data_IF_022922657599
#
_entry.id   IF_022922657599
#
_cell.length_a   1.000
_cell.length_b   1.000
_cell.length_c   1.000
_cell.angle_alpha   90.00
_cell.angle_beta   90.00
_cell.angle_gamma   90.00
#
_symmetry.space_group_name_H-M   'P 1'
#
loop_
_entity.id
_entity.type
_entity.pdbx_description
1 polymer ?
#
# COMPACT_ATOMS: atom_id res chain seq x y z
N UNK A 1 -12.94 -21.82 -15.21
CA UNK A 1 -11.65 -21.95 -14.23
C UNK A 1 -11.39 -21.09 -12.98
N UNK A 2 -11.50 -22.10 -12.23
CA UNK A 2 -10.90 -21.27 -10.33
C UNK A 2 -9.24 -20.62 -10.54
N UNK A 3 -9.23 -19.82 -10.43
CA UNK A 3 -7.59 -19.02 -10.34
C UNK A 3 -7.39 -19.41 -9.44
N UNK A 4 -5.93 -20.18 -9.18
CA UNK A 4 -5.57 -20.37 -8.57
C UNK A 4 -4.49 -19.68 -7.64
N UNK A 5 -3.98 -18.53 -8.17
CA UNK A 5 -3.05 -17.99 -7.86
C UNK A 5 -3.27 -16.46 -6.93
N UNK A 6 -4.57 -16.21 -6.33
CA UNK A 6 -5.58 -15.31 -6.22
C UNK A 6 -5.33 -15.93 -4.21
N UNK A 7 -4.17 -16.54 -3.70
CA UNK A 7 -4.16 -17.16 -2.66
C UNK A 7 -3.18 -16.52 -1.53
N UNK A 8 -3.09 -16.50 -0.12
CA UNK A 8 -2.32 -16.12 0.56
C UNK A 8 -1.99 -17.60 1.55
N UNK A 9 -1.09 -17.93 2.10
CA UNK A 9 -0.82 -19.16 2.55
C UNK A 9 -1.01 -18.84 4.14
N UNK A 10 -1.72 -19.35 5.52
CA UNK A 10 -1.98 -18.97 6.58
C UNK A 10 -1.44 -20.46 6.97
N UNK A 11 -0.07 -20.28 6.99
CA UNK A 11 0.03 -21.31 7.95
C UNK A 11 -0.41 -21.91 9.85
N UNK A 12 -0.54 -20.17 10.06
CA UNK A 12 -1.00 -20.48 11.24
C UNK A 12 -2.18 -21.02 11.85
N UNK A 13 -3.21 -21.32 10.50
CA UNK A 13 -4.13 -21.81 11.02
C UNK A 13 -3.84 -23.52 10.58
N UNK A 14 -3.26 -23.82 10.00
CA UNK A 14 -2.79 -25.39 10.04
C UNK A 14 -2.15 -25.50 8.49
N UNK A 15 -1.88 -26.86 8.31
CA UNK A 15 -1.45 -26.89 6.93
C UNK A 15 -2.76 -26.98 6.03
N UNK A 16 -2.25 -26.43 4.48
CA UNK A 16 -3.11 -26.23 3.32
C UNK A 16 -4.01 -25.41 4.00
N UNK A 17 -4.02 -24.28 5.16
CA UNK A 17 -4.94 -23.44 5.04
C UNK A 17 -4.32 -22.44 4.84
N UNK A 18 -5.36 -21.26 3.48
CA UNK A 18 -5.13 -19.83 3.04
C UNK A 18 -6.25 -19.08 3.27
N UNK A 19 -5.46 -17.60 3.17
CA UNK A 19 -6.48 -16.85 2.76
C UNK A 19 -7.02 -16.26 1.20
N UNK A 20 -8.10 -16.20 1.29
CA UNK A 20 -8.72 -15.71 -0.12
C UNK A 20 -9.85 -14.84 0.32
N UNK A 21 -10.07 -13.63 -0.38
CA UNK A 21 -11.08 -13.15 -0.47
C UNK A 21 -12.12 -12.70 -2.07
N UNK A 22 -13.01 -13.49 -1.74
CA UNK A 22 -13.93 -13.21 -3.10
C UNK A 22 -14.46 -12.09 -2.94
N UNK A 23 -14.88 -11.37 -4.36
CA UNK A 23 -15.98 -9.82 -4.25
C UNK A 23 -17.18 -10.03 -3.17
N UNK A 24 -17.64 -11.40 -3.49
CA UNK A 24 -18.84 -11.68 -2.10
C UNK A 24 -18.15 -11.32 -0.83
N UNK A 25 -17.25 -11.70 -0.36
CA UNK A 25 -17.03 -11.91 0.80
C UNK A 25 -16.08 -9.89 1.14
N UNK A 26 -15.54 -9.46 -0.16
CA UNK A 26 -15.41 -7.98 -0.12
C UNK A 26 -16.76 -6.84 0.01
N UNK A 27 -17.69 -7.22 -0.26
CA UNK A 27 -19.17 -6.61 -0.34
C UNK A 27 -19.17 -7.06 1.09
N UNK A 28 -19.93 -8.12 1.84
CA UNK A 28 -20.06 -8.40 3.54
C UNK A 28 -18.85 -7.52 4.46
N UNK A 29 -18.03 -7.03 4.22
CA UNK A 29 -16.55 -6.80 5.08
C UNK A 29 -17.16 -4.92 4.66
N UNK A 30 -17.51 -4.41 3.44
CA UNK A 30 -18.11 -3.02 3.04
C UNK A 30 -19.36 -2.66 3.80
N UNK A 31 -20.42 -3.64 3.61
CA UNK A 31 -21.37 -3.39 4.42
C UNK A 31 -21.26 -3.26 5.52
N UNK A 32 -19.92 -3.94 6.61
CA UNK A 32 -19.90 -4.34 7.97
C UNK A 32 -19.10 -2.64 8.36
N UNK A 33 -18.10 -2.10 7.42
CA UNK A 33 -16.89 -1.42 8.01
C UNK A 33 -16.59 -0.47 7.00
N UNK A 34 -17.64 -0.02 5.82
CA UNK A 34 -17.67 0.92 5.29
C UNK A 34 -18.93 1.74 5.59
N UNK A 35 -18.53 3.06 5.61
CA UNK A 35 -19.63 4.17 5.40
C UNK A 35 -21.06 3.71 4.68
N UNK A 36 -22.28 4.59 4.97
CA UNK A 36 -23.00 4.73 4.09
C UNK A 36 -22.37 5.52 3.55
N UNK A 37 -21.95 5.50 1.61
CA UNK A 37 -21.98 6.11 0.92
C UNK A 37 -23.30 6.99 0.82
N UNK A 38 -22.89 8.51 0.64
CA UNK A 38 -23.98 9.43 0.41
C UNK A 38 -24.12 9.35 -1.35
N UNK A 39 -24.32 8.26 -2.20
CA UNK A 39 -25.05 7.57 -3.02
C UNK A 39 -25.08 8.72 -4.10
N UNK A 40 -23.88 9.05 -5.13
CA UNK A 40 -24.19 9.80 -6.31
C UNK A 40 -22.92 9.29 -7.30
N UNK A 41 -22.34 8.31 -7.00
CA UNK A 41 -21.46 8.48 -8.63
C UNK A 41 -21.77 6.88 -8.60
N UNK A 42 -22.62 6.55 -9.48
CA UNK A 42 -22.51 4.97 -10.10
C UNK A 42 -22.14 5.26 -11.77
N UNK A 43 -20.73 4.75 -11.88
CA UNK A 43 -20.49 4.37 -13.16
C UNK A 43 -21.04 2.56 -13.73
N UNK A 44 -20.83 2.99 -15.19
CA UNK A 44 -22.27 1.84 -15.69
C UNK A 44 -21.54 0.31 -15.34
N UNK A 45 -20.53 -0.14 -14.54
CA UNK A 45 -20.52 -1.10 -14.13
C UNK A 45 -20.39 -1.40 -12.58
N UNK A 46 -21.10 -0.57 -11.65
CA UNK A 46 -21.78 -0.47 -10.61
C UNK A 46 -20.59 -0.56 -9.64
N UNK A 47 -19.31 -0.34 -9.97
CA UNK A 47 -18.21 -0.23 -8.85
C UNK A 47 -17.68 0.65 -8.69
N UNK A 48 -17.84 2.04 -7.86
CA UNK A 48 -17.31 2.95 -7.71
C UNK A 48 -15.59 3.08 -7.10
N UNK A 49 -15.31 3.74 -8.06
CA UNK A 49 -13.94 3.16 -7.55
C UNK A 49 -12.90 3.52 -6.59
N UNK A 50 -13.64 5.31 -6.34
CA UNK A 50 -12.83 6.19 -5.14
C UNK A 50 -13.60 5.59 -3.77
N UNK A 51 -14.72 4.53 -3.58
CA UNK A 51 -15.38 4.11 -2.75
C UNK A 51 -15.05 2.67 -2.03
N UNK A 52 -14.25 2.13 -2.82
CA UNK A 52 -13.43 1.52 -3.00
C UNK A 52 -11.96 1.39 -2.09
N UNK A 53 -11.22 2.61 -2.55
CA UNK A 53 -9.86 3.04 -2.07
C UNK A 53 -10.57 3.07 -0.50
N UNK A 54 -11.52 4.00 -0.38
CA UNK A 54 -11.48 4.40 1.49
C UNK A 54 -12.35 3.45 1.81
N UNK A 55 -12.80 2.39 1.54
CA UNK A 55 -13.18 1.56 2.01
C UNK A 55 -11.74 0.34 2.37
N UNK A 56 -10.94 -0.02 1.47
CA UNK A 56 -9.58 -0.61 1.94
C UNK A 56 -8.70 0.15 2.56
N UNK A 57 -8.79 1.25 2.39
CA UNK A 57 -7.79 2.39 3.58
C UNK A 57 -8.64 2.19 4.89
N UNK A 58 -9.79 1.92 5.15
CA UNK A 58 -10.05 2.11 6.31
C UNK A 58 -10.14 1.07 7.14
N UNK A 59 -10.49 -0.38 5.98
CA UNK A 59 -10.12 -1.67 6.92
C UNK A 59 -8.61 -2.29 7.01
N UNK A 60 -8.00 -1.76 6.05
CA UNK A 60 -6.58 -1.89 6.33
C UNK A 60 -6.21 -0.87 8.02
N UNK A 61 -6.33 -0.14 8.06
CA UNK A 61 -6.42 1.20 9.31
C UNK A 61 -6.45 0.17 10.31
N UNK A 62 -7.90 -0.06 10.22
CA UNK A 62 -8.17 -0.84 11.63
C UNK A 62 -7.58 -2.26 11.65
N UNK A 63 -7.39 -3.17 10.70
CA UNK A 63 -6.15 -4.07 10.84
C UNK A 63 -4.60 -3.87 11.01
N UNK A 64 -4.76 -2.74 10.57
CA UNK A 64 -2.99 -2.36 11.16
C UNK A 64 -3.34 -1.84 12.77
N UNK A 65 -4.52 -1.11 13.38
CA UNK A 65 -4.21 -0.65 14.59
C UNK A 65 -4.53 -2.05 15.66
N UNK A 66 -4.73 -3.51 14.84
CA UNK A 66 -4.68 -5.13 15.30
C UNK A 66 -6.26 -4.70 15.96
N UNK A 67 -7.29 -3.95 15.28
CA UNK A 67 -8.90 -4.25 15.77
C UNK A 67 -8.87 -5.66 16.13
N UNK A 68 -9.01 -6.40 17.09
CA UNK A 68 -9.32 -7.74 17.10
C UNK A 68 -10.76 -8.14 16.36
N UNK A 69 -11.62 -7.68 16.86
CA UNK A 69 -12.81 -8.05 15.36
C UNK A 69 -12.75 -7.84 14.49
N UNK A 70 -12.06 -6.64 13.83
CA UNK A 70 -12.21 -6.92 11.98
C UNK A 70 -11.33 -7.55 11.65
N UNK A 71 -10.06 -8.38 12.47
CA UNK A 71 -9.04 -9.11 12.15
C UNK A 71 -9.91 -10.73 12.07
N UNK A 72 -11.12 -10.99 13.06
CA UNK A 72 -11.86 -12.18 13.53
C UNK A 72 -12.51 -12.42 12.32
N UNK A 73 -12.73 -10.96 11.85
CA UNK A 73 -13.72 -11.00 10.82
C UNK A 73 -13.38 -11.05 9.25
N UNK A 74 -12.15 -10.63 9.16
CA UNK A 74 -11.56 -10.83 7.93
C UNK A 74 -11.02 -12.41 8.17
N UNK A 75 -10.76 -12.84 9.40
CA UNK A 75 -10.59 -14.83 9.27
C UNK A 75 -11.73 -15.06 9.21
N UNK A 76 -12.88 -14.94 9.62
CA UNK A 76 -14.02 -15.78 8.90
C UNK A 76 -14.74 -15.92 7.64
N UNK A 77 -14.42 -14.45 7.25
CA UNK A 77 -14.52 -14.30 5.80
C UNK A 77 -13.36 -14.82 4.66
N UNK A 78 -12.37 -14.80 4.73
CA UNK A 78 -11.24 -15.15 4.53
C UNK A 78 -10.57 -16.50 4.19
N UNK A 79 -10.50 -16.90 5.35
CA UNK A 79 -9.68 -18.15 5.68
C UNK A 79 -10.77 -19.87 4.97
N UNK A 80 -9.95 -20.15 4.06
CA UNK A 80 -10.63 -21.32 3.59
C UNK A 80 -9.45 -21.98 3.23
N UNK A 81 -9.53 -23.57 3.40
CA UNK A 81 -9.39 -24.86 2.60
C UNK A 81 -8.87 -25.17 1.26
N UNK A 82 -7.59 -26.01 1.48
CA UNK A 82 -7.12 -26.25 -0.36
C UNK A 82 -8.29 -26.07 -0.90
N UNK A 83 -9.20 -26.88 -1.04
CA UNK A 83 -10.16 -26.81 -2.02
C UNK A 83 -11.05 -25.79 -2.58
N UNK A 84 -10.96 -24.29 -1.45
CA UNK A 84 -11.65 -23.56 -1.44
C UNK A 84 -13.12 -23.16 -1.69
N UNK A 85 -13.23 -24.09 -0.93
CA UNK A 85 -14.90 -24.56 -0.90
C UNK A 85 -15.73 -24.01 0.72
N UNK A 86 -14.98 -24.03 1.36
CA UNK A 86 -15.34 -24.40 3.16
C UNK A 86 -14.58 -23.30 3.58
N UNK A 87 -15.44 -22.73 4.74
CA UNK A 87 -14.71 -22.11 6.01
C UNK A 87 -13.87 -22.90 6.61
N UNK A 88 -12.51 -22.48 7.25
CA UNK A 88 -11.49 -23.45 7.54
C UNK A 88 -12.55 -23.61 9.20
N UNK A 89 -12.66 -25.28 9.24
CA UNK A 89 -13.45 -25.80 9.86
C UNK A 89 -12.60 -26.05 11.60
N UNK A 90 -11.38 -26.18 11.26
CA UNK A 90 -9.90 -26.77 12.09
C UNK A 90 -9.72 -25.72 13.05
N UNK A 91 -10.44 -24.02 13.30
CA UNK A 91 -10.52 -23.32 14.20
C UNK A 91 -11.27 -22.96 15.24
N UNK A 92 -10.92 -22.66 16.27
CA UNK A 92 -12.05 -21.60 17.64
C UNK A 92 -11.98 -20.51 16.97
N UNK A 93 -12.81 -19.68 16.30
CA UNK A 93 -12.54 -17.83 16.32
C UNK A 93 -12.65 -17.56 17.72
N UNK A 94 -13.11 -17.70 18.82
CA UNK A 94 -13.16 -17.52 20.16
C UNK A 94 -11.77 -17.76 21.20
N UNK A 95 -11.07 -18.49 20.55
CA UNK A 95 -9.43 -18.59 20.87
C UNK A 95 -8.94 -19.33 19.95
N UNK A 96 -8.57 -18.75 18.93
CA UNK A 96 -7.72 -18.93 17.88
C UNK A 96 -6.06 -19.40 18.78
N UNK A 97 -5.57 -20.50 18.03
CA UNK A 97 -4.46 -21.17 18.22
C UNK A 97 -3.10 -20.32 17.74
N UNK A 98 -3.14 -18.52 17.31
CA UNK A 98 -2.23 -17.87 17.08
C UNK A 98 -2.71 -16.34 17.87
N UNK A 99 -1.62 -15.96 17.40
CA UNK A 99 -1.73 -14.08 18.08
C UNK A 99 -2.61 -13.39 17.08
N UNK A 100 -3.39 -12.53 17.59
CA UNK A 100 -4.13 -11.64 16.24
C UNK A 100 -3.47 -10.93 15.71
N UNK A 101 -2.41 -10.67 16.11
CA UNK A 101 -1.20 -9.36 15.24
C UNK A 101 -0.56 -10.20 15.22
N UNK A 102 -0.07 -11.66 14.45
CA UNK A 102 0.00 -12.27 13.38
C UNK A 102 -0.70 -12.68 12.41
N UNK A 103 -1.86 -12.43 12.67
CA UNK A 103 -2.92 -12.64 11.27
C UNK A 103 -2.75 -11.67 10.47
N UNK A 104 -2.27 -10.35 10.90
CA UNK A 104 -2.65 -9.12 10.06
C UNK A 104 -2.02 -8.75 9.12
N UNK A 105 -0.51 -9.29 8.68
CA UNK A 105 -0.01 -8.88 7.46
C UNK A 105 -0.55 -9.95 6.25
N UNK A 106 -0.62 -11.21 6.47
CA UNK A 106 -1.40 -12.65 6.10
C UNK A 106 -3.06 -11.68 5.41
N UNK A 107 -3.58 -11.61 6.69
CA UNK A 107 -4.89 -10.65 5.89
C UNK A 107 -4.68 -9.39 4.89
N UNK A 108 -3.72 -8.75 5.38
CA UNK A 108 -3.59 -7.65 4.15
C UNK A 108 -3.45 -7.76 2.60
N UNK A 109 -2.24 -8.57 2.89
CA UNK A 109 -1.51 -9.25 1.57
C UNK A 109 -2.42 -9.93 0.97
N UNK A 110 -3.82 -10.80 1.16
CA UNK A 110 -4.72 -11.11 0.80
C UNK A 110 -6.05 -10.37 0.43
N UNK A 111 -6.35 -9.21 1.11
CA UNK A 111 -7.22 -8.32 0.64
C UNK A 111 -6.74 -7.50 -0.41
N UNK A 112 -5.37 -7.13 -0.57
CA UNK A 112 -4.86 -6.66 -1.66
C UNK A 112 -4.94 -7.47 -2.87
N UNK A 113 -4.29 -8.61 -2.83
CA UNK A 113 -4.84 -10.01 -4.01
C UNK A 113 -6.26 -9.70 -4.25
N UNK A 114 -7.10 -9.69 -3.80
CA UNK A 114 -8.75 -9.93 -3.62
C UNK A 114 -9.16 -8.62 -4.56
N UNK A 115 -8.49 -7.61 -4.05
CA UNK A 115 -8.98 -6.41 -4.83
C UNK A 115 -8.33 -6.08 -6.31
N UNK A 116 -7.27 -6.28 -6.18
CA UNK A 116 -6.38 -6.44 -7.33
C UNK A 116 -6.00 -7.43 -8.37
N UNK A 117 -6.58 -8.68 -8.10
CA UNK A 117 -6.50 -9.60 -9.13
C UNK A 117 -5.28 -10.10 -9.43
N UNK A 118 -4.40 -9.71 -8.44
CA UNK A 118 -2.51 -10.04 -8.44
C UNK A 118 -2.71 -11.41 -7.83
N UNK A 119 -1.66 -11.86 -8.53
CA UNK A 119 -1.29 -13.24 -7.92
C UNK A 119 -0.17 -12.99 -6.72
N UNK A 120 0.05 -13.85 -5.75
CA UNK A 120 0.56 -14.20 -4.43
C UNK A 120 1.94 -13.36 -4.88
N UNK A 121 2.77 -13.96 -6.09
CA UNK A 121 3.92 -13.80 -6.01
C UNK A 121 4.49 -12.94 -6.32
N UNK A 122 3.69 -12.12 -7.77
CA UNK A 122 4.05 -10.58 -8.26
C UNK A 122 4.10 -9.57 -7.21
N UNK A 123 2.62 -9.72 -5.58
CA UNK A 123 2.64 -8.81 -4.39
C UNK A 123 4.00 -8.85 -3.86
N UNK A 124 4.88 -10.07 -3.41
CA UNK A 124 6.06 -10.77 -3.02
C UNK A 124 7.08 -9.95 -3.38
N UNK A 125 7.29 -9.68 -4.86
CA UNK A 125 7.77 -9.02 -6.00
C UNK A 125 8.01 -7.54 -5.33
N UNK A 126 6.91 -7.18 -5.61
CA UNK A 126 6.43 -5.86 -5.16
C UNK A 126 7.11 -5.11 -4.28
N UNK A 127 6.61 -6.12 -3.11
CA UNK A 127 6.93 -5.61 -1.56
C UNK A 127 8.84 -5.95 -1.30
N UNK A 128 9.69 -6.64 -2.09
CA UNK A 128 10.61 -6.74 -1.96
C UNK A 128 11.66 -5.54 -2.75
N UNK A 129 10.94 -5.35 -3.69
CA UNK A 129 11.21 -3.90 -4.39
C UNK A 129 11.09 -2.68 -3.64
N UNK A 130 9.92 -2.76 -2.88
CA UNK A 130 9.59 -1.28 -2.11
C UNK A 130 10.72 -1.54 -0.80
N UNK A 131 10.59 -2.51 -0.17
CA UNK A 131 11.54 -2.70 0.62
C UNK A 131 13.06 -2.27 0.47
N UNK A 132 13.61 -2.98 -0.70
CA UNK A 132 15.17 -2.16 -1.12
C UNK A 132 15.23 -0.69 -1.49
N UNK A 133 14.20 -0.01 -1.95
CA UNK A 133 14.00 1.09 -2.04
C UNK A 133 14.08 2.24 -1.27
N UNK A 134 13.40 1.60 0.09
CA UNK A 134 13.35 2.04 1.33
C UNK A 134 14.76 1.79 2.25
N UNK A 135 14.99 0.66 2.07
CA UNK A 135 16.25 0.41 2.93
C UNK A 135 17.39 1.39 2.33
N UNK A 136 17.69 1.83 0.90
CA UNK A 136 18.21 2.27 -0.19
C UNK A 136 18.45 4.22 0.08
N UNK A 137 17.06 4.65 0.70
CA UNK A 137 16.69 5.64 0.91
C UNK A 137 16.92 5.82 2.74
N UNK A 138 16.83 4.86 3.43
CA UNK A 138 17.94 5.26 4.80
C UNK A 138 19.26 5.39 4.77
N UNK A 139 19.91 4.45 3.90
CA UNK A 139 21.18 4.27 3.63
C UNK A 139 21.74 5.78 3.68
N UNK A 140 20.78 6.49 2.37
CA UNK A 140 21.11 8.04 1.74
C UNK A 140 20.65 9.15 2.83
N UNK A 141 19.39 8.87 3.80
CA UNK A 141 19.54 9.65 4.81
C UNK A 141 21.03 9.81 5.92
N UNK A 142 21.48 8.35 6.03
CA UNK A 142 22.75 8.35 6.90
C UNK A 142 23.93 9.04 6.09
N UNK A 143 23.92 8.42 5.11
CA UNK A 143 25.10 9.57 4.14
C UNK A 143 24.93 10.87 3.67
N UNK A 144 23.41 11.53 4.06
CA UNK A 144 23.81 12.63 3.84
C UNK A 144 23.39 13.54 5.49
N UNK A 145 23.77 12.58 6.55
CA UNK A 145 23.12 13.22 7.49
C UNK A 145 24.94 13.24 8.42
N UNK A 146 25.89 12.91 7.18
CA UNK A 146 27.69 13.31 7.47
C UNK A 146 27.89 14.35 6.50
N UNK A 147 27.25 15.27 6.22
CA UNK A 147 27.54 16.19 5.35
C UNK A 147 27.36 17.67 5.57
N UNK A 148 26.92 17.53 7.50
CA UNK A 148 26.71 18.92 7.63
C UNK A 148 27.75 19.61 8.28
N UNK A 149 29.12 19.29 8.00
CA UNK A 149 29.70 19.38 9.39
C UNK A 149 31.30 19.94 8.46
N UNK A 150 31.08 21.03 7.93
CA UNK A 150 32.43 21.89 8.06
C UNK A 150 32.54 22.86 6.57
N UNK A 151 31.82 23.46 6.48
CA UNK A 151 31.84 24.51 5.23
C UNK A 151 32.32 26.06 6.06
N UNK A 152 33.40 25.93 6.11
CA UNK A 152 34.18 27.22 6.22
C UNK A 152 35.20 27.41 5.43
N UNK A 153 34.58 27.90 4.11
CA UNK A 153 35.18 28.13 3.06
C UNK A 153 35.28 29.53 2.64
N UNK A 154 35.71 30.31 2.79
CA UNK A 154 35.18 31.99 2.82
C UNK A 154 35.80 31.97 1.47
N UNK A 155 34.98 32.81 0.30
CA UNK A 155 35.14 32.94 -1.19
C UNK A 155 35.45 34.40 -1.49
N UNK A 156 35.68 34.65 -0.91
CA UNK A 156 36.04 36.42 -1.18
C UNK A 156 37.20 36.81 -0.66
N UNK A 157 38.45 36.37 -1.43
CA UNK A 157 39.44 37.45 -1.75
C UNK A 157 40.35 36.58 -3.12
N UNK A 158 39.49 36.51 -4.30
CA UNK A 158 40.37 36.38 -5.57
C UNK A 158 39.71 37.15 -6.40
N UNK A 159 40.68 38.59 -6.86
CA UNK A 159 40.66 39.13 -7.94
C UNK A 159 39.41 39.93 -8.57
N UNK A 160 39.38 41.01 -8.14
CA UNK A 160 38.51 41.86 -8.91
C UNK A 160 39.61 42.94 -9.40
N UNK A 161 40.02 42.89 -10.63
CA UNK A 161 40.99 43.52 -11.35
C UNK A 161 40.66 44.20 -12.96
N UNK A 162 40.03 45.35 -13.44
CA UNK A 162 40.30 45.77 -14.28
C UNK A 162 39.21 45.89 -15.89
N UNK A 163 38.81 47.17 -15.82
CA UNK A 163 38.22 47.31 -17.04
C UNK A 163 36.38 47.49 -16.94
N UNK A 164 35.74 48.79 -16.57
CA UNK A 164 35.61 49.63 -17.60
C UNK A 164 35.14 49.97 -19.03
N UNK A 165 34.37 50.81 -18.77
CA UNK A 165 33.49 51.38 -20.28
C UNK A 165 32.62 50.77 -20.60
N UNK A 166 31.18 51.56 -20.56
CA UNK A 166 30.39 51.85 -21.49
C UNK A 166 29.06 51.45 -22.35
N UNK A 167 28.33 52.19 -21.59
CA UNK A 167 26.82 52.24 -21.98
C UNK A 167 26.30 52.78 -23.13
N UNK A 168 25.26 53.02 -23.67
CA UNK A 168 24.07 52.52 -24.08
C UNK A 168 23.31 52.07 -25.24
N UNK A 169 22.35 51.39 -24.94
CA UNK A 169 20.92 52.28 -26.41
C UNK A 169 20.90 51.34 -28.00
N UNK A 170 19.50 51.07 -27.71
CA UNK A 170 18.98 50.80 -29.07
C UNK A 170 17.75 49.69 -28.68
N UNK A 171 16.47 49.94 -28.62
CA UNK A 171 15.57 50.01 -29.51
C UNK A 171 15.61 49.38 -30.51
N UNK A 172 14.26 48.42 -31.16
CA UNK A 172 13.14 48.80 -31.61
C UNK A 172 12.58 46.79 -32.07
N UNK A 173 11.15 46.93 -32.03
CA UNK A 173 10.51 46.77 -33.16
C UNK A 173 9.72 45.28 -33.22
N UNK A 174 8.96 45.12 -32.39
CA UNK A 174 7.35 44.73 -33.23
C UNK A 174 7.93 42.86 -34.23
N UNK A 175 5.98 42.34 -33.84
CA UNK A 175 6.26 40.97 -34.41
C UNK A 175 5.47 40.58 -35.53
N UNK A 176 5.94 39.55 -35.95
CA UNK A 176 4.96 39.08 -37.24
C UNK A 176 5.73 37.55 -37.51
N UNK A 177 5.15 36.14 -37.59
CA UNK A 177 3.71 36.15 -38.23
C UNK A 177 3.76 34.45 -37.47
#
# INVERSE_FOLDING_TARGET
MTDPQNKVPFFLAGEGAYLRFRLADLVVLREKYGEPTPVKVRNELGFDQDAVETFMDRLNTRVAVSDPVAILDCLRAGLKQADGRKPYAGISFDDPPFGIADARKPIIDALVLGVTGKDYATLLAEQKERDAIEERNARLREKGAIFDGDENLDPRETLMDSTSSSEPSGSDTQPGS
#
